data_IF_978685246321
#
_entry.id   IF_978685246321
#
_cell.length_a   1.000
_cell.length_b   1.000
_cell.length_c   1.000
_cell.angle_alpha   90.00
_cell.angle_beta   90.00
_cell.angle_gamma   90.00
#
_symmetry.space_group_name_H-M   'P 1'
#
loop_
_entity.id
_entity.type
_entity.pdbx_description
1 polymer ?
#
# COMPACT_ATOMS: atom_id res chain seq x y z
N UNK A 1 2.08 -0.99 -20.29
CA UNK A 1 2.45 -0.44 -19.21
C UNK A 1 3.67 -1.38 -19.18
N UNK A 2 4.90 -0.95 -18.01
CA UNK A 2 5.89 -1.61 -18.14
C UNK A 2 6.19 -2.24 -16.87
N UNK A 3 6.29 -3.05 -16.61
CA UNK A 3 7.27 -4.22 -14.80
C UNK A 3 8.65 -4.49 -15.25
N UNK A 4 9.12 -3.79 -13.97
CA UNK A 4 10.24 -3.99 -13.86
C UNK A 4 10.66 -4.79 -12.11
N UNK A 5 11.92 -5.80 -12.20
CA UNK A 5 11.82 -6.15 -10.88
C UNK A 5 13.15 -5.74 -10.29
N UNK A 6 13.49 -5.18 -10.83
CA UNK A 6 15.20 -4.33 -10.45
C UNK A 6 14.67 -2.80 -10.36
N UNK A 7 15.59 -2.62 -9.41
CA UNK A 7 15.17 -1.20 -8.60
C UNK A 7 15.91 0.07 -9.62
N UNK A 8 16.96 -0.17 -10.42
CA UNK A 8 17.77 0.23 -10.91
C UNK A 8 17.75 0.49 -12.26
N UNK A 9 16.62 -0.47 -13.05
CA UNK A 9 15.93 0.04 -13.95
C UNK A 9 15.14 0.50 -14.03
N UNK A 10 14.04 0.79 -13.04
CA UNK A 10 12.85 1.10 -12.86
C UNK A 10 13.31 2.92 -12.92
N UNK A 11 14.48 3.28 -12.10
CA UNK A 11 14.96 4.15 -11.50
C UNK A 11 15.39 4.88 -13.13
N UNK A 12 15.99 4.01 -13.55
CA UNK A 12 16.88 4.61 -15.16
C UNK A 12 15.52 4.99 -15.98
N UNK A 13 14.33 4.59 -16.22
CA UNK A 13 13.42 5.04 -16.57
C UNK A 13 12.71 6.11 -16.40
N UNK A 14 12.64 6.10 -14.89
CA UNK A 14 12.00 7.35 -14.15
C UNK A 14 12.56 9.39 -14.26
N UNK A 15 14.35 8.50 -14.17
CA UNK A 15 15.23 9.63 -14.98
C UNK A 15 14.68 10.41 -15.99
N UNK A 16 14.20 9.80 -16.90
CA UNK A 16 13.40 9.89 -18.21
C UNK A 16 12.41 10.56 -18.27
N UNK A 17 11.70 10.54 -16.87
CA UNK A 17 10.13 11.26 -17.15
C UNK A 17 10.10 12.31 -16.40
N UNK A 18 8.95 13.38 -16.18
CA UNK A 18 8.66 14.59 -15.59
C UNK A 18 8.44 14.13 -14.40
N UNK A 19 9.34 14.12 -13.30
CA UNK A 19 9.12 14.01 -11.48
C UNK A 19 8.01 14.70 -10.87
N UNK A 20 7.60 15.96 -11.30
CA UNK A 20 6.46 16.68 -10.88
C UNK A 20 5.28 15.92 -11.08
N UNK A 21 5.16 15.22 -12.02
CA UNK A 21 4.06 14.63 -12.53
C UNK A 21 3.80 12.69 -12.06
N UNK A 22 4.84 12.46 -10.96
CA UNK A 22 4.62 10.98 -10.65
C UNK A 22 3.60 11.38 -9.45
N UNK A 23 2.27 9.67 -9.96
CA UNK A 23 1.54 9.69 -8.72
C UNK A 23 2.23 7.80 -8.21
N UNK A 24 2.12 7.38 -7.34
CA UNK A 24 2.29 5.95 -6.21
C UNK A 24 1.41 5.67 -6.22
N UNK A 25 1.26 4.26 -5.91
CA UNK A 25 -0.19 3.57 -5.65
C UNK A 25 1.15 2.13 -4.59
N UNK A 26 1.46 2.05 -3.41
CA UNK A 26 2.35 1.26 -2.95
C UNK A 26 1.17 0.26 -2.55
N UNK A 27 1.86 -0.77 -3.13
CA UNK A 27 0.72 -2.64 -2.47
C UNK A 27 1.46 -3.26 -2.58
N UNK A 28 1.05 -4.12 -1.79
CA UNK A 28 1.56 -5.65 -1.72
C UNK A 28 0.82 -6.72 -2.57
N UNK A 29 0.06 -6.50 -3.72
CA UNK A 29 -0.37 -7.12 -4.23
C UNK A 29 -1.69 -8.28 -3.76
N UNK A 30 -2.13 -8.71 -4.74
CA UNK A 30 -3.35 -9.58 -4.55
C UNK A 30 -4.63 -8.75 -4.19
N UNK A 31 -4.57 -7.95 -5.43
CA UNK A 31 -5.31 -6.61 -5.69
C UNK A 31 -6.67 -6.71 -6.14
N UNK A 32 -7.42 -5.50 -5.88
CA UNK A 32 -9.20 -5.75 -5.77
C UNK A 32 -9.46 -4.43 -6.52
N UNK A 33 -10.59 -4.50 -5.94
CA UNK A 33 -11.14 -3.22 -7.03
C UNK A 33 -10.73 -1.87 -6.02
N UNK A 34 -10.94 -2.05 -4.59
CA UNK A 34 -10.20 -0.69 -3.67
C UNK A 34 -9.19 -0.44 -4.39
N UNK A 35 -7.80 -1.25 -4.57
CA UNK A 35 -6.29 -0.99 -5.17
C UNK A 35 -6.98 -0.13 -6.43
N UNK A 36 -7.64 -1.21 -7.24
CA UNK A 36 -8.07 -0.72 -8.64
C UNK A 36 -8.45 1.23 -8.82
N UNK A 37 -9.07 1.09 -7.73
CA UNK A 37 -9.57 3.03 -7.29
C UNK A 37 -8.91 3.67 -7.02
N UNK A 38 -7.51 3.37 -6.40
CA UNK A 38 -6.47 4.26 -5.96
C UNK A 38 -5.76 4.66 -6.90
N UNK A 39 -5.52 3.28 -8.34
CA UNK A 39 -4.94 3.82 -9.17
C UNK A 39 -5.02 4.40 -10.60
N UNK A 40 -6.78 4.44 -10.64
CA UNK A 40 -7.69 5.60 -11.17
C UNK A 40 -7.63 6.31 -10.66
N UNK A 41 -7.78 7.25 -9.29
CA UNK A 41 -7.61 8.11 -8.71
C UNK A 41 -6.08 8.80 -9.27
N UNK A 42 -5.01 8.04 -9.05
CA UNK A 42 -3.51 8.51 -9.47
C UNK A 42 -3.56 8.84 -10.63
N UNK A 43 -4.06 7.82 -12.02
CA UNK A 43 -4.31 8.02 -12.92
C UNK A 43 -4.58 9.85 -13.88
N UNK A 44 -5.93 9.93 -12.98
CA UNK A 44 -6.84 11.18 -13.29
C UNK A 44 -5.55 12.26 -13.17
N UNK A 45 -4.67 12.74 -11.65
CA UNK A 45 -4.42 13.39 -10.96
C UNK A 45 -2.93 13.62 -11.52
N UNK A 46 -2.39 12.52 -12.34
CA UNK A 46 -0.75 12.47 -12.66
C UNK A 46 -0.21 12.48 -14.08
N UNK A 47 0.14 12.33 -14.44
CA UNK A 47 0.79 13.11 -16.14
C UNK A 47 1.74 10.95 -16.02
N UNK A 48 2.55 10.45 -15.12
CA UNK A 48 2.78 9.58 -14.73
C UNK A 48 2.25 8.42 -13.50
N UNK A 49 2.11 7.20 -13.51
CA UNK A 49 1.45 6.27 -12.72
C UNK A 49 2.46 5.01 -12.36
N UNK A 50 2.99 5.07 -11.44
CA UNK A 50 3.93 4.14 -11.15
C UNK A 50 3.20 3.31 -9.45
N UNK A 51 2.82 2.02 -9.76
CA UNK A 51 2.59 0.91 -8.83
C UNK A 51 3.47 -0.20 -7.99
N UNK A 52 4.04 0.01 -6.98
CA UNK A 52 4.56 -0.85 -6.43
C UNK A 52 3.78 -2.23 -6.03
N UNK A 53 4.15 -3.55 -6.05
CA UNK A 53 3.19 -4.89 -5.55
C UNK A 53 4.73 -5.41 -4.83
N UNK A 54 4.88 -5.71 -3.37
CA UNK A 54 5.73 -5.85 -3.03
C UNK A 54 5.22 -6.56 -1.77
N UNK A 55 5.28 -8.00 -1.10
CA UNK A 55 4.92 -8.45 0.10
C UNK A 55 6.57 -8.08 0.89
N UNK A 56 6.62 -6.85 2.12
CA UNK A 56 6.96 -6.68 3.09
C UNK A 56 7.08 -7.15 4.22
N UNK A 57 7.97 -7.55 4.33
CA UNK A 57 8.19 -9.02 5.25
C UNK A 57 8.58 -8.02 6.97
N UNK A 58 9.21 -7.00 6.71
CA UNK A 58 9.58 -6.14 7.97
C UNK A 58 8.24 -5.60 8.54
N UNK A 59 7.11 -5.75 8.01
CA UNK A 59 5.94 -5.33 8.54
C UNK A 59 4.48 -6.39 9.35
N UNK A 60 5.14 -7.46 9.28
CA UNK A 60 4.77 -8.70 9.14
C UNK A 60 5.00 -9.10 10.66
N UNK A 61 4.66 -9.33 12.13
CA UNK A 61 4.84 -9.45 13.21
C UNK A 61 4.45 -11.10 13.54
N UNK A 62 3.24 -11.68 12.54
CA UNK A 62 2.75 -13.04 12.29
C UNK A 62 3.51 -13.63 11.35
N UNK A 63 4.61 -14.56 11.31
CA UNK A 63 5.01 -15.31 10.29
C UNK A 63 4.01 -16.42 9.27
N UNK A 64 2.98 -16.84 10.01
CA UNK A 64 1.82 -17.32 9.48
C UNK A 64 1.12 -16.39 8.32
N UNK A 65 0.91 -14.68 8.98
CA UNK A 65 -0.06 -13.69 8.32
C UNK A 65 1.21 -13.50 6.72
N UNK A 66 2.48 -13.93 6.98
CA UNK A 66 3.12 -13.52 5.64
C UNK A 66 3.56 -14.67 4.72
N UNK A 67 3.05 -16.04 5.41
CA UNK A 67 3.07 -17.42 4.65
C UNK A 67 2.13 -17.42 4.00
N UNK A 68 1.00 -17.30 4.07
CA UNK A 68 -0.53 -17.48 3.97
C UNK A 68 -0.95 -15.87 2.90
N UNK A 69 0.01 -14.81 3.08
CA UNK A 69 -0.21 -13.71 2.44
C UNK A 69 -0.99 -14.00 1.13
N UNK A 70 -2.21 -13.75 0.15
CA UNK A 70 -2.22 -13.79 -1.50
C UNK A 70 -1.36 -12.88 -1.71
N UNK A 71 -1.17 -13.83 -3.14
CA UNK A 71 0.09 -13.66 -4.27
C UNK A 71 -0.64 -14.16 -5.30
N UNK A 72 -0.92 -13.33 -6.27
CA UNK A 72 -1.72 -13.55 -7.57
C UNK A 72 -1.21 -12.19 -8.89
N UNK A 73 0.04 -12.46 -9.03
CA UNK A 73 0.69 -11.50 -9.81
C UNK A 73 0.42 -11.69 -11.36
N UNK A 74 0.03 -12.49 -11.94
CA UNK A 74 -0.56 -12.44 -13.54
C UNK A 74 -2.16 -11.24 -13.26
N UNK A 75 -2.76 -11.96 -12.06
CA UNK A 75 -4.05 -11.47 -12.30
C UNK A 75 -4.11 -9.47 -11.66
N UNK A 76 -2.95 -9.71 -10.44
CA UNK A 76 -2.51 -8.06 -10.74
C UNK A 76 -2.06 -7.42 -11.66
N UNK A 77 -1.13 -7.85 -12.53
CA UNK A 77 -0.80 -7.20 -13.62
C UNK A 77 -1.82 -6.64 -14.85
N UNK A 78 -2.78 -7.58 -15.14
CA UNK A 78 -3.93 -7.59 -16.00
C UNK A 78 -4.63 -6.27 -15.37
N UNK A 79 -5.00 -6.17 -13.71
CA UNK A 79 -5.60 -5.45 -12.70
C UNK A 79 -4.97 -4.02 -13.22
N UNK A 80 -3.89 -3.72 -13.04
CA UNK A 80 -2.95 -2.60 -13.20
C UNK A 80 -2.98 -1.85 -14.47
N UNK A 81 -2.66 -2.62 -15.53
CA UNK A 81 -2.90 -2.68 -16.83
C UNK A 81 -4.10 -1.74 -17.49
N UNK A 82 -5.07 -2.30 -16.94
CA UNK A 82 -6.77 -2.28 -17.43
C UNK A 82 -6.99 -0.40 -16.40
N UNK A 83 -6.51 -0.36 -15.30
CA UNK A 83 -6.52 0.62 -14.68
C UNK A 83 -5.54 2.10 -14.85
N UNK A 84 -4.83 1.60 -15.66
CA UNK A 84 -3.77 2.52 -16.31
C UNK A 84 -2.44 2.88 -15.75
N UNK A 85 -1.98 1.73 -14.98
CA UNK A 85 -0.72 1.85 -14.43
C UNK A 85 0.55 2.50 -15.39
N UNK A 86 1.54 2.85 -15.87
CA UNK A 86 2.52 3.10 -16.77
C UNK A 86 3.46 2.49 -16.14
N UNK A 87 3.95 2.10 -14.81
CA UNK A 87 4.81 2.06 -14.39
C UNK A 87 4.83 0.55 -13.35
N UNK A 88 5.39 -0.46 -13.23
CA UNK A 88 4.83 -1.52 -12.09
C UNK A 88 6.05 -2.10 -11.99
N UNK A 89 6.63 -1.72 -10.15
CA UNK A 89 8.28 -2.13 -9.35
C UNK A 89 7.18 -3.53 -8.87
N UNK A 90 7.82 -5.06 -9.03
CA UNK A 90 7.58 -6.13 -8.65
C UNK A 90 9.27 -6.77 -8.07
N UNK A 91 9.69 -6.49 -6.92
CA UNK A 91 11.28 -6.37 -6.60
C UNK A 91 10.88 -7.72 -5.54
N UNK A 92 12.33 -8.23 -5.67
CA UNK A 92 12.19 -8.72 -4.51
C UNK A 92 13.29 -8.53 -2.87
N UNK A 93 13.09 -8.95 -2.40
CA UNK A 93 13.02 -8.15 -0.89
C UNK A 93 14.36 -7.70 -0.46
N UNK A 94 15.96 -8.67 -1.50
CA UNK A 94 17.27 -7.74 -1.78
C UNK A 94 17.09 -6.71 -2.34
N UNK A 95 16.34 -6.29 -3.42
CA UNK A 95 16.27 -5.09 -4.06
C UNK A 95 15.50 -4.19 -3.44
N UNK A 96 14.86 -4.26 -2.65
CA UNK A 96 14.27 -2.98 -1.93
C UNK A 96 15.42 -3.16 -0.70
N UNK A 97 15.77 -4.04 0.05
CA UNK A 97 16.73 -4.22 0.96
C UNK A 97 17.82 -4.99 0.60
N UNK A 98 19.08 -3.75 0.18
CA UNK A 98 20.22 -4.78 -0.25
C UNK A 98 20.62 -4.82 1.33
N UNK A 99 20.84 -3.77 2.19
CA UNK A 99 21.20 -4.11 3.51
C UNK A 99 20.02 -3.86 4.40
N UNK A 100 20.11 -4.58 5.94
CA UNK A 100 19.05 -4.11 6.84
C UNK A 100 18.86 -2.76 7.41
N UNK A 101 17.41 -2.76 7.38
CA UNK A 101 17.03 -1.32 7.18
C UNK A 101 17.04 -1.09 8.96
N UNK A 102 18.00 -0.85 9.92
CA UNK A 102 17.89 -0.19 11.21
C UNK A 102 16.96 0.81 11.94
N UNK A 103 16.60 1.58 11.02
CA UNK A 103 16.14 2.34 11.22
C UNK A 103 14.75 2.30 12.16
N UNK A 104 14.44 3.37 13.34
CA UNK A 104 13.57 2.84 14.26
C UNK A 104 12.62 4.63 13.91
N UNK A 105 11.16 5.08 14.03
CA UNK A 105 10.72 5.53 14.05
C UNK A 105 9.65 5.97 15.27
N UNK A 106 9.79 6.89 15.79
CA UNK A 106 9.32 7.82 16.71
C UNK A 106 7.68 8.21 16.06
N UNK A 107 6.63 7.51 16.84
CA UNK A 107 5.38 7.90 16.12
C UNK A 107 4.61 8.29 17.27
N UNK A 108 4.91 8.71 18.90
CA UNK A 108 4.38 9.03 19.64
C UNK A 108 3.35 8.00 19.83
N UNK A 109 1.96 8.50 19.98
CA UNK A 109 1.22 7.90 20.73
C UNK A 109 0.19 7.35 19.07
N UNK A 110 0.57 7.27 18.12
CA UNK A 110 -0.04 6.94 16.88
C UNK A 110 0.01 5.40 16.86
N UNK A 111 1.33 5.27 17.24
CA UNK A 111 1.65 3.61 16.65
C UNK A 111 1.78 3.06 18.19
N UNK A 112 1.06 3.41 19.12
CA UNK A 112 0.63 2.84 20.60
C UNK A 112 -0.63 2.31 20.70
N UNK A 113 -1.85 2.47 19.74
CA UNK A 113 -2.89 2.55 20.02
C UNK A 113 -3.78 1.89 19.03
N UNK A 114 -4.63 1.21 19.12
CA UNK A 114 -5.64 0.44 17.73
C UNK A 114 -5.22 -0.46 17.30
N UNK A 115 -4.75 -0.75 16.41
CA UNK A 115 -3.90 -1.89 15.49
C UNK A 115 -2.17 -2.01 16.22
N UNK A 116 -1.92 -0.50 16.30
CA UNK A 116 -0.42 -0.87 16.97
C UNK A 116 -0.25 -1.15 18.36
N UNK A 117 -0.75 -1.35 19.06
CA UNK A 117 -1.13 -2.36 20.25
C UNK A 117 -1.20 -3.66 20.38
N UNK A 118 -1.88 -3.95 18.87
CA UNK A 118 -2.28 -5.32 19.32
C UNK A 118 -0.82 -5.90 18.20
N UNK A 119 -0.37 -5.17 17.09
CA UNK A 119 0.60 -5.50 15.86
C UNK A 119 2.19 -4.71 16.69
N UNK A 120 3.13 -4.94 17.48
CA UNK A 120 4.13 -4.54 17.94
C UNK A 120 4.88 -4.42 16.63
N UNK A 121 5.79 -3.37 16.19
CA UNK A 121 6.76 -3.23 14.94
C UNK A 121 6.39 -3.03 13.99
N UNK A 122 5.16 -3.48 13.55
CA UNK A 122 4.07 -3.03 12.47
C UNK A 122 4.12 -1.68 12.00
N UNK A 123 4.12 -0.77 12.31
CA UNK A 123 4.05 0.59 11.58
C UNK A 123 5.51 1.05 11.47
N UNK A 124 6.79 0.34 12.39
CA UNK A 124 7.72 0.93 11.94
C UNK A 124 8.27 0.35 10.58
N UNK A 125 8.04 -1.46 9.97
CA UNK A 125 8.12 -1.74 9.30
C UNK A 125 7.30 -1.02 7.81
N UNK A 126 6.35 -0.54 8.48
CA UNK A 126 5.29 0.43 7.20
C UNK A 126 6.31 1.61 7.12
N UNK A 127 6.47 2.41 7.61
CA UNK A 127 7.38 3.39 7.69
C UNK A 127 8.97 3.07 7.09
N UNK A 128 9.39 2.10 7.42
CA UNK A 128 10.98 1.55 6.82
C UNK A 128 10.80 1.40 5.36
N UNK A 129 9.37 0.65 4.90
CA UNK A 129 9.55 0.33 3.57
C UNK A 129 8.87 1.30 2.25
N UNK A 130 8.11 2.39 3.22
CA UNK A 130 7.29 3.28 2.17
C UNK A 130 8.78 4.47 2.24
N UNK A 131 9.11 4.64 2.97
CA UNK A 131 9.95 5.61 3.05
C UNK A 131 11.36 5.31 2.08
N UNK A 132 11.32 3.92 1.98
CA UNK A 132 12.20 3.49 0.42
C UNK A 132 11.79 3.19 -0.50
N UNK A 133 10.55 3.05 -0.57
CA UNK A 133 9.50 2.88 -1.96
C UNK A 133 9.52 4.64 -2.24
N UNK A 134 9.53 5.62 -1.76
CA UNK A 134 9.39 6.71 -2.03
C UNK A 134 10.91 7.55 -2.40
N UNK A 135 12.13 7.11 -1.71
CA UNK A 135 13.32 7.21 -1.98
C UNK A 135 13.73 6.68 -3.66
N UNK A 136 13.15 5.23 -4.06
CA UNK A 136 12.93 5.23 -5.04
C UNK A 136 12.50 5.72 -6.23
N UNK A 137 11.13 6.21 -5.95
CA UNK A 137 10.11 6.68 -6.94
C UNK A 137 10.40 7.93 -6.96
N UNK A 138 10.46 8.62 -6.23
CA UNK A 138 10.41 10.28 -5.78
C UNK A 138 9.03 10.65 -6.06
N UNK A 139 7.94 10.32 -5.95
CA UNK A 139 6.72 10.86 -6.28
C UNK A 139 6.03 12.04 -5.83
N UNK A 140 5.35 12.68 -6.70
CA UNK A 140 4.90 14.40 -6.19
C UNK A 140 3.87 13.89 -5.43
N UNK A 141 2.97 12.62 -5.29
CA UNK A 141 1.77 12.13 -4.85
C UNK A 141 1.79 10.90 -4.60
N UNK A 142 1.19 10.49 -3.00
CA UNK A 142 1.45 9.10 -3.19
C UNK A 142 -0.15 8.76 -2.38
N UNK A 143 -1.35 7.57 -2.88
CA UNK A 143 -1.88 7.19 -2.79
C UNK A 143 -2.02 5.98 -1.71
N UNK A 144 -3.37 6.39 -0.73
CA UNK A 144 -3.32 5.54 0.22
C UNK A 144 -4.89 5.28 0.95
N UNK A 145 -5.56 4.38 1.11
CA UNK A 145 -6.71 3.84 1.10
C UNK A 145 -7.17 3.82 2.74
N UNK A 146 -7.94 4.74 3.07
CA UNK A 146 -8.73 5.38 4.60
C UNK A 146 -8.89 4.25 5.18
N UNK A 147 -9.62 2.61 4.60
CA UNK A 147 -9.42 1.73 5.50
C UNK A 147 -8.07 1.25 6.15
N UNK A 148 -7.18 1.64 6.11
CA UNK A 148 -6.06 1.87 6.67
C UNK A 148 -5.51 2.99 7.45
N UNK A 149 -6.52 3.20 7.44
CA UNK A 149 -6.39 4.98 8.43
C UNK A 149 -5.10 5.01 9.48
N UNK A 150 -4.71 4.19 9.96
CA UNK A 150 -3.89 4.61 11.36
C UNK A 150 -2.50 4.47 10.56
N UNK A 151 -2.73 3.63 9.09
CA UNK A 151 -1.74 4.04 8.49
C UNK A 151 -1.24 5.14 7.85
N UNK A 152 -2.49 5.51 7.15
CA UNK A 152 -1.96 6.71 6.84
C UNK A 152 -1.60 7.98 8.13
N UNK A 153 -2.00 7.74 9.06
CA UNK A 153 -1.44 8.61 10.21
C UNK A 153 -0.35 8.61 10.25
N UNK A 154 0.11 7.16 10.90
CA UNK A 154 1.68 7.08 10.47
C UNK A 154 2.83 7.07 9.25
N UNK A 155 2.19 7.50 8.20
CA UNK A 155 2.88 7.65 6.71
C UNK A 155 2.80 9.31 6.67
N UNK A 156 2.12 9.56 7.19
CA UNK A 156 1.88 11.76 6.79
C UNK A 156 3.38 11.60 8.07
N UNK A 157 3.07 11.13 9.25
CA UNK A 157 4.02 11.32 10.35
C UNK A 157 5.48 11.49 10.07
N UNK A 158 5.97 9.82 9.24
CA UNK A 158 7.11 9.76 8.73
C UNK A 158 7.64 10.50 7.67
N UNK A 159 6.52 10.81 7.07
CA UNK A 159 6.62 12.21 5.79
C UNK A 159 7.64 13.38 6.24
N UNK A 160 7.03 13.62 7.15
CA UNK A 160 6.84 15.23 7.81
C UNK A 160 8.79 14.74 8.55
N UNK A 161 8.58 13.57 9.23
CA UNK A 161 9.79 13.47 9.85
C UNK A 161 11.08 13.69 8.62
N UNK A 162 10.90 12.66 7.88
CA UNK A 162 11.74 12.69 7.10
C UNK A 162 11.64 13.66 6.14
N UNK A 163 10.93 15.39 5.88
CA UNK A 163 11.25 16.39 5.30
C UNK A 163 10.89 15.71 3.93
N UNK A 164 9.86 14.55 3.61
CA UNK A 164 10.20 14.23 2.07
C UNK A 164 9.06 15.16 1.14
N UNK A 165 9.03 15.39 0.34
CA UNK A 165 8.04 16.85 -0.78
C UNK A 165 7.50 15.53 -1.38
N UNK A 166 6.09 14.78 -0.59
CA UNK A 166 5.60 13.76 -0.86
C UNK A 166 3.72 14.64 -0.81
N UNK A 167 3.14 14.71 -1.41
CA UNK A 167 1.63 14.58 -1.14
C UNK A 167 0.93 12.96 -0.64
N UNK A 168 0.35 13.06 0.67
CA UNK A 168 0.06 11.92 0.64
C UNK A 168 -1.72 12.42 0.63
N UNK A 169 -2.29 11.42 -0.62
CA UNK A 169 -3.51 11.27 -1.18
C UNK A 169 -4.13 10.56 0.16
N UNK A 170 -5.23 10.67 0.58
CA UNK A 170 -6.21 10.03 1.19
C UNK A 170 -7.19 8.94 0.02
N UNK A 171 -7.86 8.21 -0.06
CA UNK A 171 -8.63 8.12 -0.39
C UNK A 171 -9.91 6.89 0.15
N UNK A 172 -10.96 7.35 -0.36
CA UNK A 172 -12.51 6.86 0.18
C UNK A 172 -12.41 5.43 0.41
N UNK A 173 -13.18 4.44 1.17
CA UNK A 173 -13.10 3.23 1.21
C UNK A 173 -13.98 2.76 -0.19
N UNK A 174 -13.35 1.69 -0.46
CA UNK A 174 -14.09 0.47 -1.47
C UNK A 174 -14.86 -0.40 -0.82
N UNK A 175 -16.17 -0.78 -0.74
CA UNK A 175 -17.03 -1.73 -0.21
C UNK A 175 -17.55 -2.82 -1.37
N UNK A 176 -17.52 -3.65 -0.95
CA UNK A 176 -18.59 -4.54 -1.49
C UNK A 176 -19.94 -4.40 -1.36
N UNK A 177 -21.17 -5.17 -2.35
CA UNK A 177 -22.19 -4.65 -2.53
C UNK A 177 -23.02 -4.99 -1.36
N UNK A 178 -22.42 -6.08 -0.26
CA UNK A 178 -22.71 -6.45 1.05
C UNK A 178 -22.48 -5.57 2.29
N UNK A 179 -22.04 -4.26 2.21
CA UNK A 179 -21.15 -3.43 2.87
C UNK A 179 -19.42 -3.46 3.32
N UNK A 180 -19.18 -4.87 2.84
CA UNK A 180 -17.97 -5.12 3.60
C UNK A 180 -16.82 -4.85 2.73
N UNK A 181 -15.72 -4.27 3.32
CA UNK A 181 -14.40 -3.28 3.10
C UNK A 181 -13.77 -4.22 2.00
N UNK A 182 -13.06 -3.64 0.82
CA UNK A 182 -12.50 -4.78 0.08
C UNK A 182 -11.01 -4.98 1.02
N UNK A 183 -10.85 -6.14 0.85
CA UNK A 183 -9.41 -6.17 1.36
C UNK A 183 -8.72 -7.32 0.79
N UNK A 184 -7.57 -7.97 0.50
CA UNK A 184 -7.20 -9.17 -0.04
C UNK A 184 -7.11 -10.46 0.86
N UNK A 185 -7.35 -9.87 1.97
CA UNK A 185 -7.74 -11.24 3.42
C UNK A 185 -8.88 -11.58 3.36
N UNK A 186 -9.72 -11.20 2.84
CA UNK A 186 -10.90 -11.45 2.24
C UNK A 186 -11.37 -12.72 1.79
N UNK A 187 -10.36 -13.11 1.13
CA UNK A 187 -10.18 -14.59 0.35
C UNK A 187 -10.03 -15.60 1.57
N UNK A 188 -9.51 -15.33 2.65
CA UNK A 188 -9.17 -16.29 3.52
C UNK A 188 -10.42 -16.74 4.53
N UNK A 189 -11.31 -15.75 4.14
CA UNK A 189 -12.60 -15.75 4.98
C UNK A 189 -13.64 -17.54 5.23
N UNK A 190 -13.70 -18.50 5.24
CA UNK A 190 -14.44 -19.41 5.52
C UNK A 190 -16.07 -18.97 5.03
N UNK A 191 -16.80 -20.00 4.73
CA UNK A 191 -18.29 -19.45 4.46
C UNK A 191 -18.85 -18.50 5.00
N UNK A 192 -19.02 -19.51 6.39
CA UNK A 192 -18.95 -18.55 7.95
C UNK A 192 -19.11 -17.55 8.05
N UNK A 193 -18.03 -17.27 8.28
CA UNK A 193 -17.13 -16.04 8.79
C UNK A 193 -17.55 -14.87 7.58
N UNK A 194 -17.42 -15.26 6.13
CA UNK A 194 -17.96 -14.31 5.07
C UNK A 194 -19.49 -13.54 5.19
N UNK A 195 -20.24 -14.52 5.54
CA UNK A 195 -21.24 -14.08 5.84
C UNK A 195 -21.77 -13.49 6.98
N UNK A 196 -20.67 -13.46 7.95
CA UNK A 196 -21.19 -12.45 9.33
C UNK A 196 -20.20 -11.27 9.12
N UNK A 197 -19.05 -11.35 8.24
CA UNK A 197 -18.74 -10.06 8.18
C UNK A 197 -18.72 -8.72 7.81
N UNK A 198 -20.09 -8.59 6.66
CA UNK A 198 -20.80 -7.24 6.70
C UNK A 198 -21.59 -6.67 7.66
N UNK A 199 -21.97 -7.83 8.62
CA UNK A 199 -22.58 -7.04 9.85
C UNK A 199 -22.09 -6.34 10.70
N UNK A 200 -20.35 -6.07 10.52
CA UNK A 200 -19.91 -5.07 11.43
C UNK A 200 -20.07 -3.54 10.89
N UNK A 201 -20.02 -3.41 9.58
CA UNK A 201 -20.29 -2.39 8.78
C UNK A 201 -21.72 -1.72 8.67
N UNK A 202 -22.69 -2.82 8.69
CA UNK A 202 -24.43 -2.64 9.22
C UNK A 202 -24.35 -1.66 10.31
N UNK A 203 -23.66 -2.54 11.52
CA UNK A 203 -24.09 -2.30 13.06
C UNK A 203 -23.35 -0.76 13.12
N UNK A 204 -22.01 -0.62 12.87
CA UNK A 204 -21.71 0.68 12.60
C UNK A 204 -22.23 1.94 11.73
N UNK A 205 -23.48 1.52 10.88
CA UNK A 205 -23.91 2.57 9.90
C UNK A 205 -25.25 3.25 10.96
N UNK A 206 -25.75 1.50 11.64
CA UNK A 206 -26.80 2.00 12.68
C UNK A 206 -26.50 2.91 14.08
N UNK A 207 -25.57 3.05 14.36
CA UNK A 207 -24.80 3.44 15.61
C UNK A 207 -24.83 5.05 14.86
N UNK A 208 -24.70 5.45 14.38
CA UNK A 208 -24.46 7.03 13.44
C UNK A 208 -25.62 7.47 12.91
#
# INVERSE_FOLDING_TARGET
MKVFTSVKELRAELDRTEQSGIGFVPTMGALHAGHRSLVERARRENATVVVSVFVNPTQFNDKNDLRHYPRTPEADRRLLEEAGADFVLMPSVEEIYPEEDTRIFDFGQIDKVMEGATRPGHFNGVAQVVSRLFDIVRPARAYFGEKDFQQIAVIKAMTAQLKLPVEIVECPIVRGEDGLALSSRNTLLDETHRAAAPHIYATLRAAV
#
